data_IF_366593805673
#
_entry.id   IF_366593805673
#
_cell.length_a   1.000
_cell.length_b   1.000
_cell.length_c   1.000
_cell.angle_alpha   90.00
_cell.angle_beta   90.00
_cell.angle_gamma   90.00
#
_symmetry.space_group_name_H-M   'P 1'
#
loop_
_entity.id
_entity.type
_entity.pdbx_description
1 polymer ?
#
# COMPACT_ATOMS: atom_id res chain seq x y z
N UNK A 1 12.44 -12.23 -10.77
CA UNK A 1 12.66 -10.57 -10.37
C UNK A 1 11.31 -10.01 -10.07
N UNK A 2 11.30 -9.05 -8.87
CA UNK A 2 10.52 -8.29 -8.57
C UNK A 2 10.06 -6.92 -9.18
N UNK A 3 9.70 -5.82 -9.78
CA UNK A 3 10.01 -4.72 -9.53
C UNK A 3 10.00 -3.58 -8.67
N UNK A 4 10.64 -2.65 -8.73
CA UNK A 4 10.77 -1.96 -7.37
C UNK A 4 9.58 -1.70 -6.43
N UNK A 5 9.58 -1.48 -5.16
CA UNK A 5 8.37 -1.07 -4.09
C UNK A 5 8.22 0.40 -4.03
N UNK A 6 6.62 0.55 -4.48
CA UNK A 6 6.57 2.09 -4.22
C UNK A 6 6.84 2.66 -2.88
N UNK A 7 7.24 3.40 -2.43
CA UNK A 7 7.71 5.02 -1.86
C UNK A 7 6.96 5.01 -0.42
N UNK A 8 7.84 4.65 0.82
CA UNK A 8 6.99 4.73 2.03
C UNK A 8 6.00 6.01 1.70
N UNK A 9 5.13 6.29 2.28
CA UNK A 9 4.55 7.65 3.17
C UNK A 9 5.09 8.31 4.50
N UNK A 10 5.35 9.58 4.19
CA UNK A 10 5.91 10.31 5.58
C UNK A 10 4.86 10.17 6.75
N UNK A 11 5.47 10.32 7.85
CA UNK A 11 4.80 10.36 9.10
C UNK A 11 4.41 11.90 9.07
N UNK A 12 3.02 12.06 9.76
CA UNK A 12 2.69 13.36 9.75
C UNK A 12 2.13 13.82 11.18
N UNK A 13 1.75 15.13 11.73
CA UNK A 13 1.15 15.34 12.47
C UNK A 13 -0.10 16.39 12.01
N UNK A 14 -1.43 16.16 11.94
CA UNK A 14 -2.14 14.81 12.50
C UNK A 14 -1.85 13.74 11.15
N UNK A 15 -1.74 14.01 10.40
CA UNK A 15 -1.75 13.18 9.30
C UNK A 15 -0.81 12.50 8.30
N UNK A 16 -0.43 10.87 8.62
CA UNK A 16 0.49 10.31 7.95
C UNK A 16 0.70 10.71 6.61
N UNK A 17 1.33 10.30 5.54
CA UNK A 17 1.61 10.67 4.26
C UNK A 17 0.74 9.06 3.66
N UNK A 18 0.30 9.28 2.00
CA UNK A 18 0.00 7.73 1.69
C UNK A 18 1.36 7.26 0.96
N UNK A 19 0.79 5.66 0.64
CA UNK A 19 2.28 4.96 0.09
C UNK A 19 2.48 5.36 -1.33
N UNK A 20 3.11 5.30 -1.93
CA UNK A 20 2.95 5.21 -3.34
C UNK A 20 3.18 4.05 -3.93
N UNK A 21 2.83 3.95 -5.34
CA UNK A 21 2.25 2.36 -5.87
C UNK A 21 3.71 2.14 -6.26
N UNK A 22 3.44 0.78 -6.20
CA UNK A 22 4.82 -0.19 -6.81
C UNK A 22 4.63 0.12 -8.01
N UNK A 23 5.99 -0.04 -9.01
CA UNK A 23 6.40 -0.80 -10.25
C UNK A 23 5.84 -1.48 -10.84
N UNK A 24 5.33 -1.19 -12.16
CA UNK A 24 4.83 -2.12 -12.76
C UNK A 24 5.91 -3.49 -13.39
N UNK A 25 5.77 -4.60 -13.31
CA UNK A 25 6.44 -5.33 -14.15
C UNK A 25 7.46 -5.59 -15.57
N UNK A 26 8.55 -5.73 -15.84
CA UNK A 26 8.57 -6.08 -17.33
C UNK A 26 8.66 -7.21 -17.92
N UNK A 27 7.97 -6.97 -18.86
CA UNK A 27 8.10 -6.42 -20.09
C UNK A 27 6.31 -5.70 -20.08
N UNK A 28 6.13 -4.28 -19.96
CA UNK A 28 5.07 -4.07 -20.19
C UNK A 28 4.01 -4.29 -21.36
N UNK A 29 4.62 -4.53 -22.35
CA UNK A 29 4.27 -4.28 -24.03
C UNK A 29 5.20 -5.21 -24.51
N UNK A 30 3.92 -6.20 -25.11
CA UNK A 30 4.34 -7.21 -25.95
C UNK A 30 5.84 -7.08 -27.02
N UNK A 31 7.15 -8.23 -26.36
CA UNK A 31 7.85 -7.50 -27.45
C UNK A 31 7.57 -8.45 -28.99
N UNK A 32 7.83 -7.30 -30.39
CA UNK A 32 7.84 -8.24 -31.61
C UNK A 32 8.92 -10.04 -31.29
N UNK A 33 8.13 -10.35 -32.04
CA UNK A 33 8.63 -11.82 -32.18
C UNK A 33 9.64 -11.40 -33.48
N UNK A 34 11.06 -12.18 -33.68
CA UNK A 34 11.19 -13.19 -32.98
C UNK A 34 12.03 -13.02 -31.51
N UNK A 35 12.26 -11.95 -30.75
CA UNK A 35 12.40 -11.60 -29.70
C UNK A 35 11.87 -12.61 -28.68
N UNK A 36 13.06 -13.90 -28.28
CA UNK A 36 13.15 -14.34 -27.13
C UNK A 36 12.70 -13.68 -25.75
N UNK A 37 11.88 -14.22 -25.06
CA UNK A 37 11.30 -13.58 -23.74
C UNK A 37 12.04 -14.51 -22.73
N UNK A 38 13.15 -13.83 -21.84
CA UNK A 38 14.27 -14.41 -20.92
C UNK A 38 13.57 -14.45 -19.49
N UNK A 39 12.55 -13.39 -19.23
CA UNK A 39 11.79 -12.88 -17.77
C UNK A 39 10.60 -11.92 -17.92
N UNK A 40 9.98 -12.44 -17.00
CA UNK A 40 8.31 -11.84 -16.42
C UNK A 40 8.87 -11.28 -14.73
N UNK A 41 8.64 -10.14 -15.03
CA UNK A 41 8.39 -9.70 -13.47
C UNK A 41 7.70 -9.82 -13.42
N UNK A 42 7.37 -10.00 -11.78
CA UNK A 42 6.02 -9.29 -10.93
C UNK A 42 6.41 -7.56 -10.40
N UNK A 43 5.08 -7.55 -10.27
CA UNK A 43 4.68 -6.23 -10.01
C UNK A 43 5.04 -5.64 -8.79
N UNK A 44 5.69 -4.64 -8.56
CA UNK A 44 6.54 -4.29 -7.45
C UNK A 44 5.52 -4.16 -6.12
N UNK A 45 5.44 -3.94 -4.57
CA UNK A 45 5.32 -3.61 -3.59
C UNK A 45 4.37 -2.53 -3.73
N UNK A 46 3.18 -2.02 -3.49
CA UNK A 46 3.07 -0.84 -2.72
C UNK A 46 3.93 -0.56 -1.46
N UNK A 47 4.12 0.63 -1.30
CA UNK A 47 4.58 1.53 -0.74
C UNK A 47 3.76 1.04 1.20
N UNK A 48 4.20 0.94 1.89
CA UNK A 48 3.47 1.49 3.34
C UNK A 48 3.08 3.43 3.64
N UNK A 49 1.99 3.21 4.09
CA UNK A 49 1.12 4.41 4.55
C UNK A 49 2.35 4.89 5.86
N UNK A 50 2.52 6.21 6.40
CA UNK A 50 2.86 6.84 7.26
C UNK A 50 2.20 7.25 8.60
N UNK A 51 2.90 6.93 9.34
CA UNK A 51 1.89 7.05 10.86
C UNK A 51 1.51 8.62 10.79
N UNK A 52 0.30 8.57 11.20
CA UNK A 52 -0.33 9.78 11.73
C UNK A 52 -0.43 9.85 13.31
N UNK A 53 -0.37 11.37 13.61
CA UNK A 53 0.19 11.12 15.01
C UNK A 53 -0.48 12.65 15.31
N UNK A 54 -0.88 12.86 17.05
CA UNK A 54 -1.23 14.53 17.43
C UNK A 54 -1.53 14.14 19.12
N UNK A 55 -1.07 15.28 19.62
CA UNK A 55 -1.22 15.56 21.41
C UNK A 55 -2.40 16.02 21.49
N UNK A 56 -3.07 16.64 20.57
CA UNK A 56 -3.69 17.97 20.73
C UNK A 56 -4.99 17.24 21.39
N UNK A 57 -5.67 18.07 22.49
CA UNK A 57 -7.01 17.39 22.58
C UNK A 57 -7.71 17.87 22.10
N UNK A 58 -8.84 16.79 21.47
CA UNK A 58 -9.70 16.66 20.60
C UNK A 58 -9.32 16.87 19.32
N UNK A 59 -8.17 16.63 19.42
CA UNK A 59 -7.09 15.95 17.91
C UNK A 59 -7.69 15.06 17.28
N UNK A 60 -7.51 14.92 16.03
CA UNK A 60 -7.86 13.63 15.08
C UNK A 60 -6.54 13.38 14.26
N UNK A 61 -6.07 12.27 14.51
CA UNK A 61 -4.74 11.50 13.55
C UNK A 61 -5.18 11.04 12.83
N UNK A 62 -4.46 10.93 11.70
CA UNK A 62 -4.72 9.66 10.72
C UNK A 62 -3.93 9.27 9.64
N UNK A 63 -3.99 7.71 10.23
CA UNK A 63 -2.43 7.00 9.16
C UNK A 63 -3.27 7.34 7.84
N UNK A 64 -1.98 7.06 6.93
CA UNK A 64 -1.72 6.85 5.85
C UNK A 64 -2.50 6.12 5.40
N UNK A 65 -2.60 6.03 4.09
CA UNK A 65 -2.96 4.57 3.04
C UNK A 65 -1.58 3.90 2.70
N UNK A 66 -2.03 2.50 2.60
CA UNK A 66 -0.67 1.98 1.95
C UNK A 66 -1.10 2.28 0.06
N UNK A 67 0.27 2.06 -0.25
CA UNK A 67 0.14 2.17 -2.07
C UNK A 67 -0.56 0.76 -2.67
N UNK A 68 -1.10 0.72 -3.64
CA UNK A 68 -1.50 -0.28 -4.57
C UNK A 68 0.05 -1.09 -5.11
N UNK A 69 -0.38 -2.16 -5.30
CA UNK A 69 0.85 -2.73 -6.01
C UNK A 69 0.81 -3.02 -7.32
N UNK A 70 1.73 -2.64 -8.08
CA UNK A 70 2.13 -2.77 -9.21
C UNK A 70 1.59 -4.27 -10.36
N UNK A 71 1.02 -3.57 -11.43
CA UNK A 71 0.49 -4.78 -12.09
C UNK A 71 1.76 -5.55 -12.73
N UNK A 72 1.80 -6.90 -12.63
CA UNK A 72 2.41 -7.68 -13.59
C UNK A 72 3.12 -7.83 -15.06
N UNK A 73 4.19 -8.03 -14.88
CA UNK A 73 4.51 -8.38 -16.70
C UNK A 73 3.41 -8.72 -17.78
N UNK A 74 3.08 -7.86 -18.21
CA UNK A 74 1.84 -8.41 -19.64
C UNK A 74 2.11 -10.19 -19.85
N UNK A 75 3.33 -10.60 -19.66
CA UNK A 75 3.47 -12.02 -20.26
C UNK A 75 3.26 -12.77 -19.39
N UNK A 76 2.32 -12.29 -18.01
CA UNK A 76 2.11 -13.44 -16.68
C UNK A 76 3.14 -13.08 -15.83
N UNK A 77 3.26 -11.88 -15.36
CA UNK A 77 4.13 -12.11 -14.01
C UNK A 77 2.87 -11.36 -13.27
N UNK A 78 3.62 -11.91 -11.77
CA UNK A 78 2.43 -11.92 -11.25
C UNK A 78 2.37 -10.49 -10.78
N UNK A 79 0.71 -10.43 -9.98
CA UNK A 79 0.73 -8.52 -9.61
C UNK A 79 1.44 -8.32 -7.98
N UNK A 80 2.05 -7.04 -7.93
CA UNK A 80 2.75 -6.94 -6.47
C UNK A 80 1.26 -6.64 -5.55
N UNK A 81 2.15 -6.66 -4.14
CA UNK A 81 1.17 -6.78 -3.08
C UNK A 81 1.23 -5.24 -2.45
N UNK A 82 -0.19 -4.80 -2.28
CA UNK A 82 -0.84 -3.70 -2.01
C UNK A 82 0.24 -3.40 -0.78
N UNK A 83 0.58 -2.29 0.40
CA UNK A 83 1.22 -1.74 1.16
C UNK A 83 0.43 -1.56 2.29
N UNK A 84 0.77 -1.78 3.53
CA UNK A 84 0.42 -1.75 4.53
C UNK A 84 -0.25 -0.40 4.78
N UNK A 85 -1.57 -0.36 5.40
CA UNK A 85 -1.59 1.04 6.55
C UNK A 85 -0.83 1.67 7.35
N UNK A 86 -0.69 2.62 7.30
CA UNK A 86 -0.22 3.14 8.53
C UNK A 86 -0.87 3.38 9.65
N UNK A 87 -0.37 3.39 10.74
CA UNK A 87 -0.66 3.19 12.12
C UNK A 87 -1.16 4.69 12.78
N UNK A 88 -2.11 4.98 13.48
CA UNK A 88 -2.43 6.32 14.17
C UNK A 88 -2.62 6.13 15.49
N UNK A 89 -1.74 7.15 16.23
CA UNK A 89 -1.94 7.32 17.71
C UNK A 89 -2.10 9.36 17.82
N UNK A 90 -3.51 8.85 18.54
CA UNK A 90 -3.74 10.37 19.40
C UNK A 90 -3.65 10.64 20.72
N UNK A 91 -3.05 11.14 21.58
CA UNK A 91 -2.32 11.05 22.77
C UNK A 91 -2.96 12.02 23.68
N UNK A 92 -3.52 13.22 23.03
CA UNK A 92 -4.72 14.59 23.84
C UNK A 92 -6.32 13.61 24.22
N UNK A 93 -6.64 14.72 24.96
CA UNK A 93 -7.98 14.43 25.65
C UNK A 93 -8.98 14.21 24.86
N UNK A 94 -9.74 13.43 24.29
CA UNK A 94 -11.12 12.92 23.80
C UNK A 94 -9.95 12.84 22.37
N UNK A 95 -9.00 12.44 22.11
CA UNK A 95 -8.04 12.58 21.19
C UNK A 95 -8.88 10.99 20.16
N UNK A 96 -9.03 11.38 18.88
CA UNK A 96 -9.47 10.14 17.90
C UNK A 96 -8.41 9.85 16.96
N UNK A 97 -8.09 8.67 16.86
CA UNK A 97 -7.13 7.99 16.06
C UNK A 97 -7.64 6.79 14.85
N UNK A 98 -7.79 7.50 13.86
CA UNK A 98 -7.66 6.67 12.45
C UNK A 98 -6.57 5.90 11.94
N UNK A 99 -6.40 4.60 11.66
CA UNK A 99 -5.61 4.15 11.00
C UNK A 99 -5.72 3.59 9.73
N UNK A 100 -4.80 3.90 8.57
CA UNK A 100 -5.00 4.23 7.16
C UNK A 100 -4.94 2.16 6.89
N UNK A 101 -5.55 2.28 5.49
CA UNK A 101 -6.16 1.45 4.91
C UNK A 101 -4.71 0.20 4.24
N UNK A 102 -5.01 -0.99 4.28
CA UNK A 102 -3.88 -1.12 3.59
C UNK A 102 -4.27 -0.97 1.90
N UNK A 103 -3.63 -1.08 1.07
CA UNK A 103 -3.73 -0.87 -0.09
C UNK A 103 -4.05 -1.95 -1.34
N UNK A 104 -4.79 -2.00 -2.25
CA UNK A 104 -5.38 -2.55 -3.07
C UNK A 104 -4.06 -3.52 -3.86
N UNK A 105 -3.90 -5.54 -4.03
CA UNK A 105 -3.00 -5.15 -4.58
C UNK A 105 -2.98 -5.37 -6.17
N UNK A 106 -1.95 -5.57 -7.04
CA UNK A 106 -2.20 -5.06 -8.56
C UNK A 106 -2.05 -6.77 -8.78
N UNK A 107 -2.69 -5.97 -10.86
CA UNK A 107 -3.03 -7.16 -11.43
C UNK A 107 -2.31 -8.20 -11.56
N UNK A 108 -2.19 -9.26 -12.15
CA UNK A 108 -1.33 -10.01 -12.98
C UNK A 108 -1.50 -10.10 -14.07
N UNK A 109 -0.23 -9.85 -14.98
CA UNK A 109 -0.28 -10.37 -16.26
C UNK A 109 -1.00 -11.66 -16.74
N UNK A 110 -1.05 -11.76 -18.40
CA UNK A 110 -1.97 -12.66 -18.80
C UNK A 110 -1.58 -14.15 -18.25
N UNK A 111 -2.28 -14.44 -17.74
CA UNK A 111 -2.93 -15.89 -16.66
C UNK A 111 -1.64 -15.61 -15.44
N UNK A 112 -1.23 -14.21 -14.98
CA UNK A 112 -0.81 -14.24 -13.60
C UNK A 112 -1.61 -14.14 -12.57
N UNK A 113 -1.19 -14.17 -11.51
CA UNK A 113 -1.93 -14.06 -10.47
C UNK A 113 -1.54 -12.33 -9.94
N UNK A 114 -2.80 -12.27 -8.94
CA UNK A 114 -3.49 -10.38 -8.55
C UNK A 114 -2.27 -11.18 -7.40
N UNK A 115 -1.98 -9.59 -6.92
CA UNK A 115 -1.68 -9.76 -5.87
C UNK A 115 -2.14 -9.77 -4.93
N UNK A 116 -1.81 -9.81 -3.24
CA UNK A 116 -2.37 -9.87 -2.18
C UNK A 116 -2.83 -8.37 -1.70
N UNK A 117 -3.89 -7.99 -1.44
CA UNK A 117 -4.46 -6.54 -0.51
C UNK A 117 -3.44 -6.26 0.48
N UNK A 118 -2.77 -5.32 0.88
CA UNK A 118 -2.34 -5.00 2.27
C UNK A 118 -2.62 -5.25 3.72
N UNK A 119 -2.44 -4.76 4.83
CA UNK A 119 -2.52 -5.34 5.85
C UNK A 119 -3.54 -3.46 6.13
N UNK A 120 -4.39 -3.45 6.98
CA UNK A 120 -4.59 -2.21 7.03
C UNK A 120 -3.54 -1.54 8.32
N UNK A 121 -3.75 -0.81 8.73
CA UNK A 121 -2.98 -0.30 10.00
C UNK A 121 -3.84 -0.50 11.14
N UNK A 122 -3.26 0.06 12.46
CA UNK A 122 -3.16 -0.23 13.77
C UNK A 122 -3.41 0.85 14.54
N UNK A 123 -4.16 1.59 15.45
CA UNK A 123 -4.38 2.01 16.72
C UNK A 123 -3.28 1.60 17.71
N UNK A 124 -2.87 2.90 17.83
CA UNK A 124 -1.98 2.78 19.05
C UNK A 124 -2.22 3.30 20.26
N UNK A 125 -3.10 4.74 20.29
CA UNK A 125 -3.23 5.53 21.56
C UNK A 125 -4.50 6.32 20.60
N UNK A 126 -5.78 6.05 21.14
CA UNK A 126 -6.95 6.39 21.08
C UNK A 126 -8.24 6.44 22.07
N UNK A 127 -9.07 7.25 21.80
CA UNK A 127 -10.35 7.36 22.85
C UNK A 127 -11.25 6.34 22.32
N UNK A 128 -12.52 6.22 22.26
CA UNK A 128 -13.59 5.82 21.78
C UNK A 128 -13.66 6.08 20.79
N UNK A 129 -14.28 5.28 19.75
CA UNK A 129 -14.11 5.66 18.24
C UNK A 129 -13.11 6.17 17.60
N UNK A 130 -11.62 5.31 17.97
CA UNK A 130 -10.59 5.05 16.91
C UNK A 130 -10.86 4.35 16.13
N UNK A 131 -10.71 3.95 14.87
CA UNK A 131 -10.55 3.03 13.97
C UNK A 131 -9.48 2.21 13.52
N UNK A 132 -9.33 1.11 14.00
CA UNK A 132 -8.52 0.39 12.66
C UNK A 132 -8.34 0.51 11.67
N UNK A 133 -7.35 0.30 10.40
CA UNK A 133 -7.58 0.22 8.92
C UNK A 133 -8.20 -1.06 8.72
N UNK A 134 -8.95 -1.05 7.49
CA UNK A 134 -9.36 -2.62 6.79
C UNK A 134 -7.57 -2.53 5.91
N UNK A 135 -8.13 -4.26 5.89
CA UNK A 135 -7.41 -4.43 4.52
C UNK A 135 -7.74 -4.03 3.53
N UNK A 136 -6.73 -4.03 2.23
CA UNK A 136 -7.12 -4.03 1.02
C UNK A 136 -7.30 -5.27 -0.02
N UNK A 137 -7.81 -4.89 -1.20
CA UNK A 137 -8.31 -5.48 -1.79
C UNK A 137 -7.34 -6.51 -2.66
N UNK A 138 -7.39 -7.90 -2.82
CA UNK A 138 -6.74 -8.34 -3.78
C UNK A 138 -7.01 -8.45 -5.26
N UNK A 139 -5.59 -8.19 -6.30
CA UNK A 139 -5.71 -7.80 -7.63
C UNK A 139 -6.41 -9.06 -8.75
#
# INVERSE_FOLDING_TARGET
>A
PQAATGTAGSAGDPTGGNGGPGTPGSPMVAPPPPTPITQVQQGGDGGAGGTGSTNANDGTATGGKGGEGGVGSILGGPGGNGGTGGNASATGTNGVANAGNGGKGGDGGQFGAGGNGGAGGSVTDGSAGSTAGNGGNGG
#
